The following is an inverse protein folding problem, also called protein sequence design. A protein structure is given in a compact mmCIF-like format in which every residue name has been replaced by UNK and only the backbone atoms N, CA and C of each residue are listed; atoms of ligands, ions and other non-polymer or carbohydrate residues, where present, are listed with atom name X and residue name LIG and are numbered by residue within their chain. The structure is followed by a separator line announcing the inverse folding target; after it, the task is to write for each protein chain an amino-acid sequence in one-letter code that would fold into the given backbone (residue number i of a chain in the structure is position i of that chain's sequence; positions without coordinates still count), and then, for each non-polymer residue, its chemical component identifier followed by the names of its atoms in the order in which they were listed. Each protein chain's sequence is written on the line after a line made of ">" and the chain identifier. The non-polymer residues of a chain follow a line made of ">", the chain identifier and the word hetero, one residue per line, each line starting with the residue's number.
data_IF_934550499910
#
_entry.id   IF_934550499910
#
_cell.length_a   1.000
_cell.length_b   1.000
_cell.length_c   1.000
_cell.angle_alpha   90.00
_cell.angle_beta   90.00
_cell.angle_gamma   90.00
#
_symmetry.space_group_name_H-M   'P 1'
#
loop_
_entity.id
_entity.type
_entity.pdbx_description
1 polymer ?
#
# COMPACT_ATOMS: atom_id res chain seq x y z
N UNK A 1 3.89 -4.93 28.13
CA UNK A 1 4.90 -5.68 27.56
C UNK A 1 4.18 -7.35 27.25
N UNK A 2 3.88 -7.45 26.29
CA UNK A 2 3.55 -8.40 25.64
C UNK A 2 4.48 -9.11 24.56
N UNK A 3 5.35 -9.48 24.62
CA UNK A 3 5.90 -10.44 22.94
C UNK A 3 4.93 -11.48 22.53
N UNK A 4 5.37 -11.33 21.08
CA UNK A 4 5.72 -12.52 20.25
C UNK A 4 5.47 -12.48 19.10
N UNK A 5 5.73 -13.57 18.03
CA UNK A 5 5.84 -13.80 16.55
C UNK A 5 6.56 -12.71 14.97
N UNK A 6 7.17 -12.39 15.07
CA UNK A 6 7.81 -11.97 13.52
C UNK A 6 6.93 -10.45 13.22
N UNK A 7 7.16 -9.74 13.91
CA UNK A 7 7.25 -8.51 13.35
C UNK A 7 7.15 -7.62 11.63
N UNK A 8 6.46 -6.55 10.95
CA UNK A 8 6.81 -5.36 11.47
C UNK A 8 6.06 -4.64 12.50
N UNK A 9 6.46 -4.45 13.76
CA UNK A 9 7.07 -3.17 14.60
C UNK A 9 6.57 -1.69 13.60
N UNK A 10 5.86 -1.34 14.68
CA UNK A 10 5.66 0.38 14.76
C UNK A 10 4.64 1.14 13.88
N UNK A 11 4.19 0.62 12.58
CA UNK A 11 3.25 1.21 11.74
C UNK A 11 2.99 2.11 12.37
N UNK A 12 3.33 3.77 11.06
CA UNK A 12 2.89 5.18 11.24
C UNK A 12 2.13 5.12 10.39
N UNK A 13 0.77 5.33 9.90
CA UNK A 13 -0.06 5.98 8.80
C UNK A 13 0.44 7.32 8.84
N UNK A 14 0.78 7.61 7.63
CA UNK A 14 1.04 8.31 6.65
C UNK A 14 0.51 9.24 6.07
N UNK A 15 -0.47 8.27 5.35
CA UNK A 15 -1.88 8.59 5.09
C UNK A 15 -2.81 9.45 5.93
N UNK A 16 -3.37 11.04 5.39
CA UNK A 16 -3.96 11.32 6.15
C UNK A 16 -5.50 10.81 6.17
N UNK A 17 -5.95 10.16 6.76
CA UNK A 17 -6.97 9.71 7.62
C UNK A 17 -8.03 10.16 7.23
N UNK A 18 -8.76 9.90 6.57
CA UNK A 18 -10.02 10.16 5.50
C UNK A 18 -11.23 10.04 6.87
N UNK A 19 -12.12 10.99 6.88
CA UNK A 19 -13.37 11.47 7.94
C UNK A 19 -14.52 11.28 7.52
N UNK A 20 -14.52 10.89 6.28
CA UNK A 20 -15.85 10.44 5.40
C UNK A 20 -15.84 9.20 4.42
N UNK A 21 -16.35 8.36 5.21
CA UNK A 21 -16.40 6.75 4.34
C UNK A 21 -17.31 7.08 3.33
N UNK A 22 -18.12 7.88 3.61
CA UNK A 22 -19.42 7.99 2.77
C UNK A 22 -19.27 8.40 1.33
N UNK A 23 -18.17 9.06 0.48
CA UNK A 23 -17.64 9.06 -0.34
C UNK A 23 -17.67 8.10 -1.23
N UNK A 24 -18.66 7.53 -2.14
CA UNK A 24 -18.02 6.40 -3.53
C UNK A 24 -17.02 6.98 -4.16
N UNK A 25 -15.93 6.15 -4.46
CA UNK A 25 -15.01 6.10 -5.37
C UNK A 25 -13.52 7.01 -5.03
N UNK A 26 -13.40 6.75 -4.24
CA UNK A 26 -11.63 7.16 -3.63
C UNK A 26 -11.11 6.50 -5.10
N UNK A 27 -9.84 7.28 -5.28
CA UNK A 27 -9.11 7.22 -6.79
C UNK A 27 -7.46 7.59 -5.84
N UNK A 28 -6.81 6.39 -5.96
CA UNK A 28 -5.38 6.94 -5.28
C UNK A 28 -4.31 5.51 -4.42
N UNK A 29 -3.86 5.71 -4.09
CA UNK A 29 -3.33 5.18 -3.07
C UNK A 29 -4.08 4.94 -1.48
N UNK A 30 -4.45 3.64 -0.94
CA UNK A 30 -5.51 3.33 0.29
C UNK A 30 -4.86 4.01 1.47
N UNK A 31 -4.02 3.62 1.39
CA UNK A 31 -2.85 3.34 3.02
C UNK A 31 -1.28 3.67 2.26
N UNK A 32 -0.90 4.60 3.73
CA UNK A 32 0.58 4.31 3.14
C UNK A 32 1.48 4.51 5.04
N UNK A 33 1.73 3.46 5.48
CA UNK A 33 2.73 3.87 6.59
C UNK A 33 4.71 3.60 6.90
N UNK A 34 4.81 4.06 7.68
CA UNK A 34 6.15 3.81 8.18
C UNK A 34 6.42 3.25 8.88
N UNK A 35 7.21 2.47 8.85
CA UNK A 35 7.76 1.24 9.73
C UNK A 35 9.22 1.91 11.04
N UNK A 36 8.85 2.15 11.80
CA UNK A 36 10.05 2.84 12.46
C UNK A 36 11.40 1.60 13.06
N UNK A 37 11.48 0.38 12.42
CA UNK A 37 12.32 -0.68 12.33
C UNK A 37 12.39 -1.63 10.96
N UNK A 38 12.94 -0.77 9.94
CA UNK A 38 13.11 -1.12 8.89
C UNK A 38 14.18 -2.53 8.76
N UNK A 39 13.78 -3.46 7.65
CA UNK A 39 12.75 -3.67 6.04
C UNK A 39 11.69 -3.92 6.74
N UNK A 40 10.49 -3.88 5.76
CA UNK A 40 10.52 -2.56 5.00
C UNK A 40 10.31 -0.89 5.83
N UNK A 41 11.16 -0.03 5.13
CA UNK A 41 10.87 1.25 5.47
C UNK A 41 8.86 2.04 5.17
N UNK A 42 9.16 1.81 4.05
CA UNK A 42 7.59 1.81 3.84
C UNK A 42 6.34 0.94 3.25
N UNK A 43 5.35 0.87 3.92
CA UNK A 43 4.08 -0.36 3.08
C UNK A 43 3.13 0.68 2.35
N UNK A 44 3.18 0.22 1.39
CA UNK A 44 1.46 0.97 0.31
C UNK A 44 0.75 -0.03 0.16
N UNK A 45 -0.44 0.22 0.85
CA UNK A 45 -1.70 -0.58 0.96
C UNK A 45 -2.72 -0.09 0.20
N UNK A 46 -3.40 -1.37 -0.50
CA UNK A 46 -4.90 -1.18 -1.32
C UNK A 46 -5.55 -2.07 -0.54
N UNK A 47 -6.88 -1.37 -0.38
CA UNK A 47 -8.34 -2.36 0.10
C UNK A 47 -8.85 -2.55 -1.16
N UNK A 48 -9.51 -3.65 -0.94
CA UNK A 48 -10.54 -4.54 -1.43
C UNK A 48 -11.74 -5.13 -0.84
N UNK A 49 -12.99 -5.19 -1.43
CA UNK A 49 -13.61 -5.58 -0.63
C UNK A 49 -14.72 -6.39 -1.38
N UNK A 50 -15.26 -7.78 -0.78
CA UNK A 50 -16.06 -8.52 -1.82
C UNK A 50 -15.42 -8.83 -3.11
N UNK A 51 -15.97 -9.03 -3.96
CA UNK A 51 -15.75 -9.40 -5.28
C UNK A 51 -14.73 -8.30 -6.35
N UNK A 52 -14.29 -7.33 -5.34
CA UNK A 52 -13.63 -6.02 -6.28
C UNK A 52 -11.90 -6.59 -6.43
N UNK A 53 -11.46 -6.22 -7.11
CA UNK A 53 -10.22 -6.89 -7.70
C UNK A 53 -8.73 -5.72 -7.93
N UNK A 54 -8.12 -5.82 -8.10
CA UNK A 54 -6.81 -4.94 -8.55
C UNK A 54 -7.17 -4.70 -10.40
N UNK A 55 -7.45 -3.54 -10.36
CA UNK A 55 -7.53 -3.25 -11.83
C UNK A 55 -6.13 -3.47 -12.58
N UNK A 56 -6.13 -4.22 -13.73
CA UNK A 56 -5.15 -4.27 -14.50
C UNK A 56 -5.07 -3.08 -16.03
N UNK A 57 -6.07 -2.80 -15.95
CA UNK A 57 -6.11 -1.54 -17.19
C UNK A 57 -6.03 -0.04 -16.83
N UNK A 58 -5.57 0.24 -15.82
CA UNK A 58 -5.14 1.28 -15.45
C UNK A 58 -4.14 1.87 -16.09
N UNK A 59 -3.90 3.54 -17.27
CA UNK A 59 -3.47 4.24 -18.45
C UNK A 59 -1.98 4.01 -17.96
N UNK A 60 -1.28 3.84 -16.69
CA UNK A 60 -0.02 3.68 -16.25
C UNK A 60 0.82 2.04 -15.54
N UNK A 61 -0.30 1.30 -16.14
CA UNK A 61 -0.02 0.09 -15.38
C UNK A 61 -1.09 -0.71 -14.72
N UNK A 62 -1.09 -1.79 -14.51
CA UNK A 62 -1.67 -2.43 -12.93
C UNK A 62 -1.96 -1.48 -12.40
N UNK A 63 -2.60 -1.85 -11.14
CA UNK A 63 -2.86 -0.96 -9.76
C UNK A 63 -1.38 -2.02 -8.92
N UNK A 64 -1.24 -0.91 -8.15
CA UNK A 64 -0.33 -1.35 -7.21
C UNK A 64 1.35 -1.38 -8.68
N UNK A 65 1.32 -1.51 -9.59
CA UNK A 65 3.00 -1.89 -10.15
C UNK A 65 3.53 -0.53 -9.74
N UNK A 66 4.80 -0.64 -9.98
CA UNK A 66 5.97 0.42 -10.12
C UNK A 66 4.89 1.80 -11.01
N UNK A 67 4.69 1.34 -12.12
CA UNK A 67 4.83 2.19 -12.44
C UNK A 67 3.52 3.35 -12.24
N UNK A 68 2.43 2.22 -11.87
CA UNK A 68 1.38 2.82 -11.42
C UNK A 68 1.33 3.74 -10.11
N UNK A 69 1.82 3.49 -8.88
CA UNK A 69 2.09 4.20 -8.10
C UNK A 69 3.32 5.40 -8.19
N UNK A 70 4.10 5.09 -9.25
CA UNK A 70 4.96 6.35 -9.79
C UNK A 70 3.57 7.41 -10.43
N UNK A 71 3.01 6.79 -11.07
CA UNK A 71 2.26 7.59 -11.86
C UNK A 71 1.05 8.41 -11.40
N UNK A 72 0.70 9.24 -12.08
CA UNK A 72 -0.65 10.10 -11.69
C UNK A 72 -0.73 10.83 -10.30
N UNK A 73 0.53 11.47 -9.60
CA UNK A 73 1.12 11.78 -8.75
C UNK A 73 -0.05 11.26 -6.98
N UNK A 74 0.16 10.38 -7.48
CA UNK A 74 -0.61 9.50 -6.88
C UNK A 74 -0.02 9.00 -5.25
N UNK A 75 1.40 9.20 -5.24
CA UNK A 75 2.34 9.28 -4.02
C UNK A 75 1.56 10.47 -3.33
N UNK A 76 2.11 11.72 -4.21
CA UNK A 76 2.08 12.86 -4.13
C UNK A 76 0.64 13.37 -2.80
N UNK A 77 -0.40 13.11 -3.90
CA UNK A 77 -1.67 13.13 -3.00
C UNK A 77 -2.18 12.33 -1.55
N UNK A 78 -1.66 11.15 -1.62
CA UNK A 78 -1.31 10.34 -0.48
C UNK A 78 -1.05 10.68 0.83
N UNK A 79 0.74 11.26 0.79
CA UNK A 79 1.56 11.60 1.88
C UNK A 79 2.13 12.94 1.99
N UNK A 80 1.85 13.90 0.66
CA UNK A 80 2.17 14.88 0.25
C UNK A 80 3.90 15.11 -0.49
N UNK A 81 4.17 16.16 -0.67
CA UNK A 81 5.80 15.57 -1.91
C UNK A 81 6.99 15.55 -1.49
N UNK A 82 7.49 15.75 0.29
CA UNK A 82 8.17 15.42 0.67
C UNK A 82 8.50 13.45 1.07
N UNK A 83 7.49 13.44 1.94
CA UNK A 83 7.24 12.34 1.95
C UNK A 83 7.12 11.12 0.39
N UNK A 84 6.35 11.48 -0.50
CA UNK A 84 6.27 11.22 -1.95
C UNK A 84 7.91 10.65 -2.34
N UNK A 85 9.10 11.90 -2.09
CA UNK A 85 10.33 12.41 -2.90
C UNK A 85 10.77 11.21 -2.38
N UNK A 86 10.85 10.86 -1.33
CA UNK A 86 11.55 9.60 -0.26
C UNK A 86 11.11 8.41 -0.64
N UNK A 87 9.78 8.33 -0.67
CA UNK A 87 8.70 6.74 -1.04
C UNK A 87 9.62 6.34 -2.40
N UNK A 88 10.02 7.44 -3.49
CA UNK A 88 10.16 7.23 -4.73
C UNK A 88 11.95 6.46 -4.71
N UNK A 89 12.42 7.54 -3.72
CA UNK A 89 14.02 7.27 -3.51
C UNK A 89 14.31 6.01 -3.22
N UNK A 90 13.37 5.39 -1.81
CA UNK A 90 13.69 4.13 -1.53
C UNK A 90 12.96 2.70 -2.82
N UNK A 91 11.77 3.46 -3.91
CA UNK A 91 11.49 2.08 -4.80
C UNK A 91 12.69 2.09 -5.44
N UNK A 92 13.53 3.73 -6.03
CA UNK A 92 14.15 3.29 -7.04
C UNK A 92 15.49 2.26 -7.01
N UNK A 93 16.26 3.15 -5.41
CA UNK A 93 17.48 2.87 -4.67
C UNK A 93 17.73 1.45 -4.00
N UNK A 94 16.86 1.53 -3.09
CA UNK A 94 16.33 0.20 -2.25
C UNK A 94 15.10 -0.34 -1.88
N UNK A 95 14.80 -1.41 -3.22
CA UNK A 95 13.50 -1.64 -3.39
C UNK A 95 13.22 -2.40 -2.43
N UNK A 96 13.61 -3.21 -1.31
CA UNK A 96 13.59 -4.00 -0.50
C UNK A 96 12.87 -3.46 0.61
N UNK A 97 13.19 -1.86 1.01
CA UNK A 97 12.75 -1.12 1.76
C UNK A 97 11.15 -0.58 1.62
N UNK A 98 10.43 -0.83 -0.09
CA UNK A 98 9.14 -0.25 -0.07
C UNK A 98 8.32 -1.69 -0.47
N UNK A 99 7.43 -2.66 1.03
CA UNK A 99 6.15 -3.57 0.33
C UNK A 99 5.16 -3.16 0.23
N UNK A 100 4.48 -3.54 -1.04
CA UNK A 100 3.48 -3.40 -1.10
C UNK A 100 2.19 -4.57 -0.87
N UNK A 101 1.01 -4.14 -1.02
CA UNK A 101 0.34 -4.95 -0.31
C UNK A 101 -1.45 -5.15 -0.66
N UNK A 102 -1.66 -6.09 -1.08
CA UNK A 102 -3.40 -5.96 -0.83
C UNK A 102 -3.69 -6.46 0.11
N UNK A 103 -4.97 -5.76 1.11
CA UNK A 103 -5.96 -5.88 2.36
C UNK A 103 -7.48 -6.53 1.55
N UNK A 104 -7.97 -7.60 1.83
CA UNK A 104 -8.86 -7.53 0.82
C UNK A 104 -10.08 -8.46 1.74
N UNK A 105 -11.32 -7.72 2.47
CA UNK A 105 -12.72 -8.24 3.04
C UNK A 105 -13.38 -9.04 2.43
N UNK A 106 -13.47 -10.06 2.70
CA UNK A 106 -14.89 -10.69 2.02
C UNK A 106 -16.03 -10.21 2.37
N UNK A 107 -17.10 -11.17 2.03
CA UNK A 107 -18.64 -10.37 1.94
C UNK A 107 -19.22 -10.91 3.86
N UNK A 108 -17.88 -12.06 4.26
CA UNK A 108 -18.95 -12.36 5.49
C UNK A 108 -17.43 -10.98 6.78
N UNK A 109 -16.57 -10.46 6.05
CA UNK A 109 -15.88 -9.58 7.30
C UNK A 109 -14.47 -10.06 7.19
N UNK A 110 -13.85 -11.50 6.51
CA UNK A 110 -12.51 -11.58 7.16
C UNK A 110 -11.81 -11.08 6.34
N UNK A 111 -10.31 -10.92 6.72
CA UNK A 111 -9.75 -10.17 6.01
C UNK A 111 -8.48 -10.60 5.40
N UNK A 112 -8.74 -10.63 4.44
CA UNK A 112 -6.88 -11.56 3.92
C UNK A 112 -5.72 -10.65 3.19
N UNK A 113 -4.57 -10.71 3.97
CA UNK A 113 -3.70 -9.28 2.98
C UNK A 113 -2.23 -10.45 2.58
N UNK A 114 -2.16 -9.73 1.39
CA UNK A 114 -1.26 -10.50 0.45
C UNK A 114 0.04 -8.98 0.10
N UNK A 115 1.16 -9.92 -0.12
CA UNK A 115 2.31 -8.87 -1.01
C UNK A 115 1.90 -8.69 -2.65
N UNK A 116 2.26 -7.82 -3.13
CA UNK A 116 2.32 -7.67 -4.24
C UNK A 116 3.50 -7.25 -5.11
N UNK A 117 3.93 -7.33 -6.13
CA UNK A 117 5.30 -7.48 -7.05
C UNK A 117 5.37 -6.39 -7.78
N UNK A 118 6.78 -6.32 -8.16
CA UNK A 118 6.69 -4.79 -8.75
C UNK A 118 5.84 -4.45 -10.01
N UNK A 119 5.20 -5.68 -10.96
CA UNK A 119 4.53 -5.52 -11.66
C UNK A 119 2.61 -5.43 -11.69
N UNK A 120 2.64 -5.47 -10.06
CA UNK A 120 1.17 -5.56 -9.68
C UNK A 120 0.20 -6.97 -9.53
N UNK A 121 1.16 -7.99 -9.32
CA UNK A 121 0.78 -9.18 -9.18
C UNK A 121 0.99 -9.62 -8.00
N UNK A 122 -0.43 -10.06 -7.59
CA UNK A 122 -0.26 -10.39 -5.72
C UNK A 122 0.92 -12.11 -5.98
N UNK A 123 1.36 -11.96 -4.81
CA UNK A 123 2.80 -12.79 -4.74
C UNK A 123 2.38 -13.92 -3.49
N UNK A 124 2.04 -13.90 -2.90
CA UNK A 124 1.14 -14.57 -1.56
C UNK A 124 0.76 -13.96 -0.29
N UNK A 125 0.56 -14.47 0.66
CA UNK A 125 0.34 -13.70 1.95
C UNK A 125 1.27 -12.86 2.50
N UNK A 126 0.65 -12.05 3.39
CA UNK A 126 1.20 -10.97 3.91
C UNK A 126 0.44 -10.46 5.52
N UNK A 127 0.86 -9.73 6.24
CA UNK A 127 2.59 -10.47 6.36
C UNK A 127 2.23 -12.05 7.24
#
# INVERSE_FOLDING_TARGET
>A
MTEINGQPADLTALHEKITNVDQNGHKGIDGVYENASPPPKYVIVEAKYGSSDLSQTPKDGPQMSKDWILGSERLENAVGPEIADDIRFEIENNPSNVQRVLSHVDANGNVTTSTIDANGNVTGPWP
#
